data_IF_181750578665
#
_entry.id   IF_181750578665
#
_cell.length_a   1.000
_cell.length_b   1.000
_cell.length_c   1.000
_cell.angle_alpha   90.00
_cell.angle_beta   90.00
_cell.angle_gamma   90.00
#
_symmetry.space_group_name_H-M   'P 1'
#
loop_
_entity.id
_entity.type
_entity.pdbx_description
1 polymer ?
#
# COMPACT_ATOMS: atom_id res chain seq x y z
N UNK A 1 -4.73 -3.61 -7.61
CA UNK A 1 -4.40 -3.05 -6.65
C UNK A 1 -5.72 -2.49 -5.65
N UNK A 2 -6.91 -1.93 -6.10
CA UNK A 2 -7.96 -1.06 -5.62
C UNK A 2 -8.66 -2.57 -5.09
N UNK A 3 -8.72 -3.85 -5.28
CA UNK A 3 -9.24 -5.23 -4.78
C UNK A 3 -8.61 -5.33 -3.16
N UNK A 4 -7.44 -5.26 -2.92
CA UNK A 4 -6.64 -4.84 -1.80
C UNK A 4 -7.16 -4.24 -0.94
N UNK A 5 -7.27 -2.97 -1.46
CA UNK A 5 -7.24 -1.68 -0.69
C UNK A 5 -8.77 -2.02 -0.09
N UNK A 6 -9.86 -2.49 -0.73
CA UNK A 6 -11.23 -2.48 -0.31
C UNK A 6 -11.30 -3.90 0.72
N UNK A 7 -10.56 -4.96 0.72
CA UNK A 7 -10.27 -5.98 1.42
C UNK A 7 -9.87 -5.76 3.05
N UNK A 8 -8.38 -4.52 2.69
CA UNK A 8 -8.28 -4.41 3.74
C UNK A 8 -8.84 -3.28 4.60
N UNK A 9 -9.49 -2.32 3.54
CA UNK A 9 -10.66 -1.44 4.35
C UNK A 9 -11.42 -2.15 5.10
N UNK A 10 -12.22 -2.70 4.12
CA UNK A 10 -13.66 -4.04 5.13
C UNK A 10 -12.90 -4.83 5.96
N UNK A 11 -11.53 -4.52 6.93
CA UNK A 11 -10.98 -6.25 7.66
C UNK A 11 -11.20 -7.56 7.25
N UNK A 12 -10.90 -7.92 5.65
CA UNK A 12 -10.89 -8.61 5.00
C UNK A 12 -10.00 -9.23 4.43
N UNK A 13 -8.48 -8.56 4.79
CA UNK A 13 -7.76 -8.68 4.38
C UNK A 13 -6.47 -9.02 5.23
N UNK A 14 -5.06 -8.76 5.64
CA UNK A 14 -4.49 -8.56 6.64
C UNK A 14 -5.01 -8.75 8.11
N UNK A 15 -4.09 -9.62 8.76
CA UNK A 15 -4.99 -9.85 10.11
C UNK A 15 -5.14 -8.41 11.08
N UNK A 16 -3.62 -7.34 10.77
CA UNK A 16 -3.84 -5.65 11.22
C UNK A 16 -5.04 -5.34 11.27
N UNK A 17 -5.80 -5.19 9.81
CA UNK A 17 -6.96 -4.68 9.46
C UNK A 17 -7.98 -5.03 10.11
N UNK A 18 -8.09 -6.00 10.30
CA UNK A 18 -9.68 -6.61 11.22
C UNK A 18 -9.83 -5.52 12.29
N UNK A 19 -9.29 -4.98 12.90
CA UNK A 19 -9.72 -4.02 13.76
C UNK A 19 -9.29 -2.62 13.30
N UNK A 20 -8.69 -2.18 12.68
CA UNK A 20 -8.26 -1.26 12.47
C UNK A 20 -8.28 -0.81 11.00
N UNK A 21 -8.71 0.24 10.00
CA UNK A 21 -9.00 0.51 8.70
C UNK A 21 -7.67 1.38 8.44
N UNK A 22 -7.05 0.91 7.14
CA UNK A 22 -5.97 1.70 6.91
C UNK A 22 -6.12 3.05 6.36
N UNK A 23 -5.53 3.89 6.39
CA UNK A 23 -5.92 5.63 6.84
C UNK A 23 -5.30 6.03 4.90
N UNK A 24 -4.07 5.29 4.47
CA UNK A 24 -3.65 5.68 3.25
C UNK A 24 -2.88 4.72 2.70
N UNK A 25 -2.47 4.42 1.52
CA UNK A 25 -0.94 3.77 1.17
C UNK A 25 -0.42 5.40 0.36
N UNK A 26 0.84 5.03 0.83
CA UNK A 26 1.86 5.62 1.03
C UNK A 26 2.83 5.39 0.32
N UNK A 27 3.15 4.39 -0.26
CA UNK A 27 4.45 3.63 -0.82
C UNK A 27 3.89 2.61 -2.11
N UNK A 28 4.43 2.62 -3.28
CA UNK A 28 3.92 1.58 -4.19
C UNK A 28 5.26 1.24 -5.28
N UNK A 29 5.52 0.16 -5.76
CA UNK A 29 6.48 0.13 -6.75
C UNK A 29 5.91 -0.86 -8.36
N UNK A 30 6.40 -0.64 -9.23
CA UNK A 30 5.71 -1.22 -10.72
C UNK A 30 7.02 -1.81 -10.71
N UNK A 31 6.17 -2.95 -12.15
CA UNK A 31 7.35 -3.62 -12.86
C UNK A 31 8.08 -4.94 -11.73
N UNK A 32 7.24 -5.17 -10.70
CA UNK A 32 8.10 -6.52 -10.30
C UNK A 32 7.27 -7.55 -10.52
N UNK A 33 7.75 -9.10 -10.85
CA UNK A 33 7.25 -10.04 -10.87
C UNK A 33 6.91 -10.89 -9.59
N UNK A 34 6.22 -11.79 -9.44
CA UNK A 34 6.22 -12.25 -8.20
C UNK A 34 6.93 -12.69 -7.38
N UNK A 35 8.24 -13.30 -8.04
CA UNK A 35 9.17 -13.44 -6.96
C UNK A 35 9.65 -12.06 -6.75
N UNK A 36 10.34 -11.13 -7.53
CA UNK A 36 11.14 -10.17 -7.20
C UNK A 36 10.26 -9.04 -6.12
N UNK A 37 8.76 -9.14 -6.66
CA UNK A 37 7.93 -8.18 -5.45
C UNK A 37 7.92 -8.89 -4.09
N UNK A 38 8.09 -10.16 -3.73
CA UNK A 38 7.98 -11.35 -2.62
C UNK A 38 9.56 -10.67 -2.00
N UNK A 39 10.74 -10.18 -2.34
CA UNK A 39 11.91 -10.29 -2.65
C UNK A 39 11.97 -8.75 -1.88
N UNK A 40 11.43 -7.85 -2.95
CA UNK A 40 11.53 -6.56 -2.32
C UNK A 40 10.49 -6.19 -1.12
N UNK A 41 9.51 -6.65 -0.77
CA UNK A 41 8.54 -7.03 0.37
C UNK A 41 9.65 -7.46 1.56
N UNK A 42 10.71 -8.72 1.74
CA UNK A 42 10.94 -9.02 2.67
C UNK A 42 12.02 -7.86 2.77
N UNK A 43 12.81 -7.16 1.88
CA UNK A 43 13.88 -5.95 2.00
C UNK A 43 13.04 -5.31 2.88
N UNK A 44 12.36 -4.62 2.41
CA UNK A 44 11.77 -3.36 2.90
C UNK A 44 11.05 -3.40 4.51
N UNK A 45 10.39 -4.92 4.82
CA UNK A 45 10.32 -5.18 6.42
C UNK A 45 11.42 -5.61 7.14
N UNK A 46 12.35 -5.45 6.63
CA UNK A 46 13.28 -5.12 7.14
C UNK A 46 14.13 -3.74 7.63
N UNK A 47 13.91 -2.59 6.72
CA UNK A 47 14.13 -1.42 6.74
C UNK A 47 13.91 -0.92 8.50
N UNK A 48 14.75 -0.07 8.98
CA UNK A 48 14.08 0.50 10.18
C UNK A 48 13.17 1.57 9.81
N UNK A 49 12.57 2.44 10.69
CA UNK A 49 11.26 3.04 10.23
C UNK A 49 11.88 4.29 9.56
N UNK A 50 13.23 4.78 10.18
CA UNK A 50 13.86 6.15 9.45
C UNK A 50 13.96 5.79 7.65
N UNK A 51 14.71 4.52 7.28
CA UNK A 51 15.23 4.14 6.19
C UNK A 51 13.61 3.85 5.63
N UNK A 52 12.26 3.28 5.98
CA UNK A 52 11.32 3.30 5.47
C UNK A 52 10.68 4.85 4.72
N UNK A 53 10.77 5.91 6.08
CA UNK A 53 10.74 7.11 5.69
C UNK A 53 11.48 7.69 4.34
N UNK A 54 12.69 7.37 4.49
CA UNK A 54 13.59 7.70 3.34
C UNK A 54 13.10 7.33 1.96
N UNK A 55 12.63 6.41 1.90
CA UNK A 55 12.44 5.47 0.71
C UNK A 55 11.09 5.88 0.29
N UNK A 56 10.47 6.17 0.92
CA UNK A 56 8.41 7.02 0.79
C UNK A 56 8.80 8.32 -0.22
N UNK A 57 10.17 9.07 0.39
CA UNK A 57 10.37 10.18 -0.56
C UNK A 57 11.33 10.28 -0.82
N UNK A 58 11.51 8.67 -2.11
CA UNK A 58 12.48 8.96 -2.91
C UNK A 58 11.54 8.44 -4.75
N UNK A 59 12.34 8.59 -5.83
CA UNK A 59 11.56 8.34 -6.97
C UNK A 59 11.13 6.78 -7.52
N UNK A 60 11.68 5.77 -6.53
CA UNK A 60 11.00 4.61 -6.74
C UNK A 60 9.63 4.54 -5.96
N UNK A 61 9.21 5.71 -5.76
CA UNK A 61 7.69 5.53 -4.77
C UNK A 61 7.12 6.20 -6.41
N UNK A 62 6.42 4.78 -6.60
CA UNK A 62 5.41 5.47 -7.97
C UNK A 62 4.25 5.59 -7.31
N UNK A 63 3.52 5.94 -6.31
CA UNK A 63 2.01 6.13 -6.07
C UNK A 63 1.45 7.16 -6.89
N UNK A 64 2.39 7.92 -7.21
CA UNK A 64 1.69 9.18 -7.87
C UNK A 64 1.11 8.67 -8.87
N UNK A 65 0.99 7.60 -9.80
CA UNK A 65 0.76 6.95 -10.73
C UNK A 65 -0.61 6.50 -10.37
N UNK A 66 -0.73 6.33 -8.92
CA UNK A 66 -2.06 5.56 -8.89
C UNK A 66 -3.32 5.89 -7.99
N UNK A 67 -2.88 8.06 -7.67
CA UNK A 67 -3.73 8.72 -6.58
C UNK A 67 -4.62 8.49 -7.11
N UNK A 68 -5.79 8.68 -8.51
CA UNK A 68 -6.97 9.17 -8.60
C UNK A 68 -7.55 7.58 -8.39
N UNK A 69 -7.10 6.88 -8.66
CA UNK A 69 -8.03 5.28 -8.49
C UNK A 69 -7.98 5.00 -6.88
N UNK A 70 -7.13 5.43 -6.14
CA UNK A 70 -6.84 5.01 -4.91
C UNK A 70 -7.81 5.64 -3.98
N UNK A 71 -7.79 7.23 -4.61
CA UNK A 71 -8.74 8.18 -4.29
C UNK A 71 -9.85 8.01 -4.36
N UNK A 72 -10.31 7.69 -5.62
CA UNK A 72 -12.11 6.63 -5.41
C UNK A 72 -11.91 5.60 -4.94
N UNK A 73 -11.02 4.98 -5.02
CA UNK A 73 -11.27 3.47 -4.15
C UNK A 73 -11.58 3.98 -2.80
N UNK A 74 -11.30 5.15 -1.85
CA UNK A 74 -11.54 4.95 -0.98
C UNK A 74 -12.58 5.75 -0.37
N UNK A 75 -12.65 7.07 -1.46
CA UNK A 75 -14.16 7.53 -1.48
C UNK A 75 -15.20 6.97 -1.87
N UNK A 76 -15.21 5.75 -2.69
CA UNK A 76 -16.65 4.45 -2.73
C UNK A 76 -16.62 3.58 -1.13
N UNK A 77 -15.80 3.56 -0.41
CA UNK A 77 -15.69 2.93 0.76
C UNK A 77 -15.80 3.47 1.88
N UNK A 78 -15.91 4.68 1.77
CA UNK A 78 -16.61 6.15 3.18
C UNK A 78 -17.94 6.55 2.74
N UNK A 79 -18.66 6.67 1.31
CA UNK A 79 -19.63 6.90 1.02
C UNK A 79 -20.59 5.61 2.19
N UNK A 80 -21.85 6.63 2.31
CA UNK A 80 -22.49 6.32 3.14
C UNK A 80 -23.26 4.57 2.86
#
# INVERSE_FOLDING_TARGET
MPRRVTQHYRGQGAKYFRKTKPAQVIYMENNLIRATASQREYQIKQLSRQQKLQLINTDENQISQYCNILEKTLNQLNAP
#
